data_IF_658115467769
#
_entry.id   IF_658115467769
#
_cell.length_a   1.000
_cell.length_b   1.000
_cell.length_c   1.000
_cell.angle_alpha   90.00
_cell.angle_beta   90.00
_cell.angle_gamma   90.00
#
_symmetry.space_group_name_H-M   'P 1'
#
loop_
_entity.id
_entity.type
_entity.pdbx_description
1 polymer ?
#
# COMPACT_ATOMS: atom_id res chain seq x y z
N UNK A 1 -8.81 7.46 18.18
CA UNK A 1 -7.70 7.99 17.30
C UNK A 1 -6.46 6.83 16.28
N UNK A 2 -7.08 6.79 15.22
CA UNK A 2 -6.72 5.49 14.65
C UNK A 2 -6.09 6.46 13.29
N UNK A 3 -4.99 6.00 12.70
CA UNK A 3 -4.48 6.15 11.09
C UNK A 3 -3.94 7.90 10.87
N UNK A 4 -2.85 7.98 11.36
CA UNK A 4 -2.28 9.72 10.30
C UNK A 4 -1.85 8.78 9.30
N UNK A 5 -1.43 7.68 9.07
CA UNK A 5 -1.21 6.34 8.30
C UNK A 5 -0.84 6.58 6.70
N UNK A 6 -2.07 6.42 5.89
CA UNK A 6 -2.51 6.63 4.73
C UNK A 6 -2.19 7.36 3.87
N UNK A 7 -2.83 8.71 4.68
CA UNK A 7 -2.25 9.83 4.07
C UNK A 7 -0.79 10.95 3.82
N UNK A 8 -0.43 9.81 4.88
CA UNK A 8 1.21 10.22 4.98
C UNK A 8 2.15 9.74 3.96
N UNK A 9 1.58 8.56 3.55
CA UNK A 9 2.11 7.86 2.58
C UNK A 9 1.79 7.81 1.24
N UNK A 10 0.62 8.54 0.89
CA UNK A 10 0.06 8.87 -0.30
C UNK A 10 0.55 10.46 -0.34
N UNK A 11 0.62 11.14 0.12
CA UNK A 11 1.28 12.53 0.14
C UNK A 11 2.46 12.66 -0.25
N UNK A 12 3.46 11.88 0.91
CA UNK A 12 4.88 11.55 0.41
C UNK A 12 5.52 11.41 -0.77
N UNK A 13 4.31 10.21 -1.12
CA UNK A 13 4.49 9.70 -3.07
C UNK A 13 4.33 10.98 -3.87
N UNK A 14 3.29 11.62 -3.49
CA UNK A 14 2.86 12.83 -4.78
C UNK A 14 3.85 14.08 -4.08
N UNK A 15 4.75 14.56 -2.93
CA UNK A 15 5.69 15.08 -3.24
C UNK A 15 6.58 15.29 -3.59
N UNK A 16 7.27 13.76 -4.39
CA UNK A 16 8.04 13.53 -4.84
C UNK A 16 7.53 14.05 -6.32
N UNK A 17 6.66 13.62 -6.31
CA UNK A 17 6.25 13.55 -7.94
C UNK A 17 5.97 14.77 -8.77
N UNK A 18 5.74 15.78 -7.54
CA UNK A 18 5.20 17.28 -8.18
C UNK A 18 5.98 18.36 -7.95
N UNK A 19 6.92 18.48 -8.77
CA UNK A 19 8.40 19.35 -8.78
C UNK A 19 8.42 20.68 -8.63
N UNK A 20 6.99 21.45 -7.53
CA UNK A 20 7.06 22.61 -7.62
C UNK A 20 6.47 23.09 -5.93
N UNK A 21 7.05 22.44 -5.14
CA UNK A 21 6.54 22.47 -3.75
C UNK A 21 7.59 22.53 -2.67
N UNK A 22 9.02 22.10 -3.05
CA UNK A 22 10.51 22.01 -2.46
C UNK A 22 11.50 22.45 -3.00
N UNK A 23 11.31 24.16 -3.10
CA UNK A 23 12.80 24.77 -3.30
C UNK A 23 13.51 25.20 -2.37
N UNK A 24 13.39 24.13 -1.28
CA UNK A 24 14.18 24.45 -0.54
C UNK A 24 14.48 23.79 0.49
N UNK A 25 14.72 22.42 -0.15
CA UNK A 25 15.90 21.42 0.73
C UNK A 25 16.96 21.77 -0.75
N UNK A 26 18.49 22.46 -0.25
CA UNK A 26 19.52 22.76 -1.29
C UNK A 26 19.43 20.98 -1.18
N UNK A 27 19.95 20.70 -2.62
CA UNK A 27 20.97 19.28 -3.11
C UNK A 27 21.83 19.33 -2.18
N UNK A 28 22.14 18.45 -1.45
CA UNK A 28 23.40 17.83 -1.39
C UNK A 28 24.12 16.94 -2.16
N UNK A 29 25.50 17.16 -2.48
CA UNK A 29 25.36 16.47 -3.69
C UNK A 29 25.66 15.12 -3.14
N UNK A 30 24.97 13.96 -4.19
CA UNK A 30 24.87 12.76 -4.00
C UNK A 30 26.55 11.80 -3.72
N UNK A 31 27.18 12.35 -2.85
CA UNK A 31 27.69 11.22 -2.18
C UNK A 31 27.44 9.45 -2.12
N UNK A 32 27.92 8.66 -2.75
CA UNK A 32 27.77 7.54 -2.27
C UNK A 32 27.56 7.41 -0.81
N UNK A 33 26.04 7.31 -0.41
CA UNK A 33 26.00 7.26 0.98
C UNK A 33 25.41 5.52 1.34
N UNK A 34 26.79 4.70 1.84
CA UNK A 34 26.51 3.77 2.36
C UNK A 34 25.71 4.18 3.22
N UNK A 35 24.67 3.30 3.54
CA UNK A 35 23.57 3.59 4.91
C UNK A 35 23.74 2.30 5.79
N UNK A 36 24.40 2.40 6.78
CA UNK A 36 25.28 1.99 7.96
C UNK A 36 23.81 0.86 8.76
N UNK A 37 23.73 -0.30 8.40
CA UNK A 37 22.60 -0.65 9.41
C UNK A 37 22.83 -0.19 10.67
N UNK A 38 22.23 -0.43 11.83
CA UNK A 38 22.64 -0.33 12.95
C UNK A 38 23.25 -1.86 13.40
N UNK A 39 24.41 -1.87 14.08
CA UNK A 39 25.08 -2.92 14.16
C UNK A 39 24.63 -4.16 14.38
N UNK A 40 23.43 -4.50 15.42
CA UNK A 40 22.75 -5.42 15.82
C UNK A 40 21.97 -5.86 14.44
N UNK A 41 21.12 -5.05 14.17
CA UNK A 41 20.76 -5.06 12.81
C UNK A 41 21.11 -5.76 11.40
N UNK A 42 22.43 -5.63 11.32
CA UNK A 42 23.55 -6.43 10.44
C UNK A 42 23.98 -7.63 10.88
N UNK A 43 23.87 -7.98 12.21
CA UNK A 43 24.39 -8.99 12.73
C UNK A 43 23.38 -10.23 12.23
N UNK A 44 22.07 -9.42 12.95
CA UNK A 44 20.98 -10.50 12.60
C UNK A 44 20.75 -11.46 11.27
N UNK A 45 21.07 -9.95 10.40
CA UNK A 45 21.00 -10.30 8.83
C UNK A 45 22.23 -11.20 8.81
N UNK A 46 23.36 -11.29 9.39
CA UNK A 46 24.62 -12.34 8.49
C UNK A 46 23.85 -13.51 9.13
N UNK A 47 23.54 -13.48 10.90
CA UNK A 47 23.55 -14.84 10.96
C UNK A 47 22.34 -15.80 10.75
N UNK A 48 21.24 -14.92 10.33
CA UNK A 48 20.66 -15.43 9.39
C UNK A 48 20.68 -16.45 8.50
N UNK A 49 21.30 -15.84 7.83
CA UNK A 49 22.21 -16.28 6.28
C UNK A 49 22.83 -17.41 6.42
N UNK A 50 23.98 -17.29 7.49
CA UNK A 50 24.73 -18.33 8.90
C UNK A 50 25.71 -17.79 8.77
N UNK A 51 26.85 -19.12 9.05
CA UNK A 51 28.25 -18.45 9.26
C UNK A 51 29.18 -18.71 8.61
N UNK A 52 30.06 -17.18 8.46
CA UNK A 52 30.80 -16.73 7.36
C UNK A 52 29.91 -15.58 6.24
N UNK A 53 28.63 -15.53 6.53
CA UNK A 53 28.00 -14.29 5.97
C UNK A 53 28.45 -12.88 5.62
N UNK A 54 28.60 -12.54 5.22
CA UNK A 54 28.69 -10.80 5.00
C UNK A 54 28.17 -9.75 4.58
N UNK A 55 27.89 -8.94 5.42
CA UNK A 55 27.01 -8.02 3.96
C UNK A 55 28.18 -7.14 3.11
N UNK A 56 27.22 -7.43 2.05
CA UNK A 56 28.51 -6.81 0.34
C UNK A 56 27.72 -5.13 0.31
N UNK A 57 26.48 -5.05 0.77
CA UNK A 57 25.74 -3.67 0.24
C UNK A 57 24.68 -3.53 1.11
N UNK A 58 24.42 -2.24 1.88
CA UNK A 58 22.82 -1.75 2.29
C UNK A 58 22.72 -0.36 2.18
N UNK A 59 21.71 -0.60 1.11
CA UNK A 59 21.23 0.66 0.88
C UNK A 59 19.56 0.78 1.53
N UNK A 60 19.36 2.18 1.84
CA UNK A 60 17.96 2.58 2.78
C UNK A 60 17.27 2.67 0.98
N UNK A 61 15.87 1.76 1.01
CA UNK A 61 14.69 2.19 0.46
C UNK A 61 14.03 3.09 0.69
N UNK A 62 13.09 4.03 -0.23
CA UNK A 62 12.46 5.30 0.20
C UNK A 62 11.72 5.01 1.20
N UNK A 63 11.65 6.07 1.74
CA UNK A 63 10.42 5.93 3.35
C UNK A 63 9.39 5.65 3.39
N UNK A 64 9.52 4.22 3.87
CA UNK A 64 7.82 4.03 3.68
C UNK A 64 7.32 4.87 4.94
N UNK A 65 6.12 5.31 5.58
CA UNK A 65 5.71 6.13 6.45
C UNK A 65 6.25 5.51 7.84
N UNK A 66 5.87 4.28 8.05
CA UNK A 66 6.46 3.58 9.29
C UNK A 66 7.26 3.14 9.25
N UNK A 67 8.07 2.38 8.30
CA UNK A 67 9.03 1.03 8.47
C UNK A 67 10.08 1.88 7.97
N UNK A 68 11.36 1.30 8.20
CA UNK A 68 12.48 1.58 7.70
C UNK A 68 13.20 0.79 6.78
N UNK A 69 13.12 0.52 5.55
CA UNK A 69 13.47 -0.61 4.60
C UNK A 69 14.41 -0.27 4.05
N UNK A 70 15.49 -1.45 3.90
CA UNK A 70 16.81 -1.75 3.76
C UNK A 70 16.68 -2.62 2.22
N UNK A 71 17.40 -2.30 1.09
CA UNK A 71 17.80 -3.35 0.53
C UNK A 71 19.21 -3.88 0.74
N UNK A 72 19.56 -5.19 0.93
CA UNK A 72 20.43 -5.68 1.83
C UNK A 72 20.81 -6.89 0.36
N UNK A 73 22.26 -6.95 0.15
CA UNK A 73 23.03 -8.11 -0.43
C UNK A 73 24.06 -8.70 0.94
N UNK A 74 23.91 -10.09 0.75
CA UNK A 74 24.86 -10.95 1.84
C UNK A 74 25.75 -11.70 1.24
N UNK A 75 26.59 -12.02 1.11
CA UNK A 75 27.34 -12.94 0.57
C UNK A 75 27.66 -14.04 1.88
N UNK A 76 27.23 -15.09 1.44
CA UNK A 76 27.22 -16.50 2.29
C UNK A 76 28.67 -16.85 2.07
N UNK A 77 29.08 -17.66 3.33
CA UNK A 77 30.44 -17.96 2.99
C UNK A 77 30.65 -19.29 1.64
N UNK A 78 29.87 -19.55 0.66
CA UNK A 78 30.23 -20.46 -0.45
C UNK A 78 30.34 -19.12 -1.65
N UNK A 79 30.42 -18.11 -1.92
CA UNK A 79 30.58 -16.69 -2.40
C UNK A 79 29.05 -16.28 -2.75
N UNK A 80 27.59 -16.80 -2.77
CA UNK A 80 26.31 -16.50 -3.57
C UNK A 80 25.93 -15.29 -3.04
N UNK A 81 25.49 -15.04 -3.25
CA UNK A 81 24.99 -13.37 -2.93
C UNK A 81 23.26 -13.71 -2.83
N UNK A 82 22.90 -13.37 -1.55
CA UNK A 82 21.80 -12.88 -1.24
C UNK A 82 20.93 -11.98 -1.43
N UNK A 83 19.81 -11.37 -2.15
CA UNK A 83 19.26 -10.08 -2.30
C UNK A 83 17.75 -10.06 -1.34
N UNK A 84 18.04 -9.51 -0.29
CA UNK A 84 17.23 -9.23 0.97
C UNK A 84 16.45 -8.07 0.69
N UNK A 85 15.77 -7.86 1.33
CA UNK A 85 15.01 -6.32 2.12
C UNK A 85 14.81 -6.92 3.23
N UNK A 86 15.37 -5.83 4.59
CA UNK A 86 15.28 -5.54 5.94
C UNK A 86 14.13 -4.51 5.53
N UNK A 87 13.17 -5.27 6.68
CA UNK A 87 11.74 -3.96 6.91
C UNK A 87 11.83 -3.75 8.40
N UNK A 88 12.22 -2.68 8.89
CA UNK A 88 12.60 -2.63 10.34
C UNK A 88 10.94 -1.88 11.13
N UNK A 89 10.74 -1.56 12.03
CA UNK A 89 9.70 -1.27 12.76
C UNK A 89 9.97 -0.11 13.55
N UNK A 90 10.59 0.96 13.01
CA UNK A 90 12.04 1.61 14.27
C UNK A 90 11.44 2.99 13.98
N UNK A 91 9.97 3.65 13.84
CA UNK A 91 9.29 4.64 14.06
C UNK A 91 8.60 4.50 15.31
N UNK A 92 9.56 5.46 16.31
CA UNK A 92 8.60 5.33 17.57
C UNK A 92 7.21 5.35 17.72
N UNK A 93 6.66 4.93 18.86
CA UNK A 93 5.44 4.87 18.87
C UNK A 93 4.51 4.05 18.18
N UNK A 94 4.79 3.48 17.20
CA UNK A 94 4.39 2.98 16.11
C UNK A 94 2.85 1.77 16.61
N UNK A 95 3.43 1.27 17.76
CA UNK A 95 1.94 0.42 18.06
C UNK A 95 0.84 1.11 18.53
N UNK A 96 1.13 2.31 19.18
CA UNK A 96 -0.34 2.92 19.28
C UNK A 96 -0.87 4.07 18.79
N UNK A 97 -0.55 3.84 16.81
CA UNK A 97 -0.70 4.54 16.28
C UNK A 97 -1.62 3.72 15.26
N UNK A 98 -1.30 1.74 15.06
CA UNK A 98 -1.82 1.05 14.48
C UNK A 98 -1.16 -0.34 15.34
N UNK A 99 -2.17 -0.62 16.49
CA UNK A 99 -1.69 -2.09 16.97
C UNK A 99 -2.34 -3.13 16.15
N UNK A 100 -2.58 -3.23 14.98
CA UNK A 100 -2.73 -4.23 14.03
C UNK A 100 -1.39 -4.27 13.15
N UNK A 101 -1.03 -2.96 12.93
CA UNK A 101 0.31 -3.06 12.24
C UNK A 101 2.13 -3.80 12.39
N UNK A 102 1.65 -5.19 12.53
CA UNK A 102 3.06 -6.11 13.46
C UNK A 102 3.74 -6.84 12.67
N UNK A 103 4.70 -7.05 12.98
CA UNK A 103 6.05 -8.53 12.15
C UNK A 103 5.27 -9.05 11.83
N UNK A 104 4.03 -9.84 13.15
CA UNK A 104 3.86 -11.10 13.17
C UNK A 104 2.45 -11.35 11.69
N UNK A 105 1.76 -10.39 11.72
CA UNK A 105 0.57 -9.85 10.94
C UNK A 105 1.45 -10.24 9.52
N UNK A 106 2.45 -8.89 9.12
CA UNK A 106 2.58 -8.86 7.70
C UNK A 106 3.63 -10.35 7.82
N UNK A 107 4.24 -11.16 8.23
CA UNK A 107 5.05 -12.56 8.31
C UNK A 107 4.07 -13.43 7.96
N UNK A 108 2.72 -13.56 8.57
CA UNK A 108 1.58 -14.45 8.48
C UNK A 108 1.13 -14.61 7.33
N UNK A 109 1.14 -13.22 6.67
CA UNK A 109 0.40 -12.67 5.16
C UNK A 109 1.31 -13.61 4.29
N UNK A 110 1.80 -13.29 4.10
CA UNK A 110 3.45 -13.35 3.19
C UNK A 110 3.59 -14.93 3.46
N UNK A 111 3.60 -15.84 4.40
CA UNK A 111 3.60 -16.94 4.01
C UNK A 111 2.41 -17.75 3.55
N UNK A 112 1.49 -16.90 4.15
CA UNK A 112 0.03 -17.09 3.33
C UNK A 112 0.16 -17.56 1.66
N UNK A 113 0.77 -16.83 1.02
CA UNK A 113 0.98 -16.04 -0.23
C UNK A 113 2.11 -16.97 -0.77
N UNK A 114 2.72 -17.82 0.04
CA UNK A 114 4.30 -18.50 -0.58
C UNK A 114 3.71 -19.79 -1.27
N UNK A 115 2.65 -20.17 -1.44
CA UNK A 115 1.86 -21.26 -1.70
C UNK A 115 1.35 -20.95 -3.33
N UNK A 116 0.98 -19.79 -3.47
CA UNK A 116 0.00 -19.35 -4.86
C UNK A 116 0.96 -18.43 -5.54
N UNK A 117 -0.01 -18.30 -7.16
CA UNK A 117 0.43 -17.75 -7.98
C UNK A 117 1.25 -16.18 -7.50
N UNK A 118 0.31 -15.64 -6.26
CA UNK A 118 0.56 -14.49 -6.45
C UNK A 118 1.92 -13.37 -6.05
N UNK A 119 2.46 -12.75 -7.13
CA UNK A 119 4.08 -12.46 -6.68
C UNK A 119 4.27 -11.73 -5.63
N UNK A 120 4.44 -11.97 -4.07
CA UNK A 120 4.68 -11.74 -3.21
C UNK A 120 6.18 -12.15 -3.07
N UNK A 121 6.92 -11.29 -2.00
CA UNK A 121 8.28 -11.78 -1.54
C UNK A 121 8.54 -13.10 -0.38
N UNK A 122 8.86 -13.77 -0.16
CA UNK A 122 8.66 -15.07 0.50
C UNK A 122 10.33 -14.40 2.09
N UNK A 123 9.42 -14.97 3.15
CA UNK A 123 9.91 -14.43 4.50
C UNK A 123 11.17 -15.60 4.40
N UNK A 124 12.32 -15.04 5.02
CA UNK A 124 13.48 -15.13 5.10
C UNK A 124 13.69 -15.75 6.51
N UNK A 125 13.27 -14.86 7.44
CA UNK A 125 13.11 -14.45 8.83
C UNK A 125 12.16 -13.28 9.54
N UNK A 126 11.41 -13.83 11.08
CA UNK A 126 10.54 -12.69 11.31
C UNK A 126 11.75 -12.33 12.92
N UNK A 127 11.98 -11.14 13.51
CA UNK A 127 12.30 -10.72 14.70
C UNK A 127 11.05 -9.97 15.41
N UNK A 128 10.17 -10.24 15.54
CA UNK A 128 8.41 -9.57 15.92
C UNK A 128 8.91 -8.87 17.32
N UNK A 129 9.77 -8.97 18.17
CA UNK A 129 9.72 -8.20 19.55
C UNK A 129 11.10 -7.61 19.44
N UNK A 130 12.26 -7.88 18.06
CA UNK A 130 13.16 -7.22 18.55
C UNK A 130 14.47 -7.63 19.37
N UNK A 131 14.25 -9.18 19.72
CA UNK A 131 15.30 -9.95 20.39
C UNK A 131 16.60 -10.18 19.79
N UNK A 132 16.69 -10.01 18.68
CA UNK A 132 17.62 -10.33 17.63
C UNK A 132 18.63 -8.98 17.06
N UNK A 133 17.50 -8.66 15.98
CA UNK A 133 17.49 -7.36 15.45
C UNK A 133 17.73 -5.86 16.53
N UNK A 134 17.44 -4.70 16.13
CA UNK A 134 17.11 -3.58 17.33
C UNK A 134 15.90 -2.85 17.28
N UNK A 135 15.53 -3.49 16.25
CA UNK A 135 13.35 -3.04 16.74
C UNK A 135 13.12 -4.45 16.53
N UNK A 136 11.49 -4.52 16.21
CA UNK A 136 11.17 -5.96 15.10
C UNK A 136 11.41 -5.67 14.40
N UNK A 137 11.28 -6.58 13.40
CA UNK A 137 11.86 -6.45 12.05
C UNK A 137 11.39 -8.43 10.99
N UNK A 138 11.46 -7.80 9.52
CA UNK A 138 11.20 -8.93 8.84
C UNK A 138 12.18 -8.89 7.64
N UNK A 139 12.67 -10.11 7.61
CA UNK A 139 13.78 -10.00 6.58
C UNK A 139 13.03 -11.13 5.53
N UNK A 140 12.76 -9.91 4.31
CA UNK A 140 12.55 -10.96 3.01
C UNK A 140 13.42 -11.32 2.15
N UNK A 141 13.22 -12.05 0.79
CA UNK A 141 13.17 -11.74 -0.17
C UNK A 141 12.91 -10.62 -1.29
N UNK A 142 13.87 -10.62 -2.00
CA UNK A 142 13.71 -8.39 -2.78
C UNK A 142 13.44 -9.66 -4.06
N UNK A 143 12.50 -9.09 -4.58
CA UNK A 143 11.66 -9.30 -6.01
C UNK A 143 12.09 -7.94 -6.80
N UNK A 144 12.46 -8.31 -8.02
CA UNK A 144 13.12 -7.93 -8.77
C UNK A 144 11.72 -6.71 -9.81
N UNK A 145 12.68 -5.55 -10.18
CA UNK A 145 11.65 -4.36 -10.12
C UNK A 145 11.86 -3.28 -9.80
N UNK A 146 10.99 -2.39 -9.74
CA UNK A 146 10.53 -1.32 -9.67
C UNK A 146 9.15 -0.70 -9.27
N UNK A 147 8.89 -0.19 -8.54
CA UNK A 147 7.21 1.29 -8.80
C UNK A 147 7.35 1.56 -10.26
N UNK A 148 5.93 1.18 -10.79
CA UNK A 148 5.68 2.31 -12.21
C UNK A 148 6.08 3.16 -12.61
N UNK A 149 7.06 3.25 -13.48
CA UNK A 149 6.98 4.52 -14.42
C UNK A 149 6.36 4.67 -15.07
N UNK A 150 6.16 6.60 -15.70
CA UNK A 150 4.76 6.04 -16.98
C UNK A 150 5.37 5.99 -18.12
N UNK A 151 6.74 5.19 -18.37
CA UNK A 151 7.33 4.37 -19.72
C UNK A 151 6.36 2.99 -19.50
N UNK A 152 5.71 2.52 -18.60
CA UNK A 152 5.11 1.04 -17.42
C UNK A 152 4.13 1.00 -17.63
N UNK A 153 3.03 1.81 -17.97
CA UNK A 153 1.82 2.56 -18.41
C UNK A 153 1.48 2.05 -19.81
N UNK A 154 1.74 1.19 -20.56
CA UNK A 154 1.81 0.53 -21.39
C UNK A 154 0.32 -0.13 -21.67
N UNK A 155 -0.55 -0.66 -22.56
CA UNK A 155 -1.57 -1.67 -22.87
C UNK A 155 -1.84 -2.30 -22.46
N UNK A 156 -1.28 -3.38 -21.25
CA UNK A 156 -1.26 -4.19 -20.46
C UNK A 156 -1.29 -3.57 -18.83
N UNK A 157 -1.19 -2.35 -18.84
CA UNK A 157 -0.98 -1.76 -17.44
C UNK A 157 -2.08 -2.16 -16.45
N UNK A 158 -2.88 -1.66 -16.95
CA UNK A 158 -4.42 -1.73 -16.17
C UNK A 158 -4.61 -3.40 -16.01
N UNK A 159 -4.63 -4.30 -17.06
CA UNK A 159 -4.92 -5.47 -17.27
C UNK A 159 -4.23 -6.40 -15.85
N UNK A 160 -2.59 -6.51 -16.06
CA UNK A 160 -1.89 -7.23 -15.30
C UNK A 160 -2.27 -6.71 -13.71
N UNK A 161 -2.64 -4.99 -13.23
CA UNK A 161 -2.59 -4.89 -11.87
C UNK A 161 -4.19 -5.49 -11.56
N UNK A 162 -4.87 -5.79 -12.43
CA UNK A 162 -6.14 -6.35 -12.72
C UNK A 162 -6.53 -7.82 -12.49
N UNK A 163 -5.54 -8.77 -13.26
CA UNK A 163 -5.12 -9.75 -13.09
C UNK A 163 -4.37 -10.67 -11.62
N UNK A 164 -3.65 -9.59 -11.32
CA UNK A 164 -2.57 -9.68 -9.83
C UNK A 164 -3.63 -9.85 -8.96
N UNK A 165 -4.56 -8.65 -8.76
CA UNK A 165 -5.56 -8.66 -7.54
C UNK A 165 -6.48 -9.44 -7.45
N UNK A 166 -7.10 -9.95 -8.63
CA UNK A 166 -8.17 -11.25 -8.91
C UNK A 166 -7.04 -12.51 -8.02
N UNK A 167 -6.06 -13.23 -8.07
CA UNK A 167 -5.19 -13.81 -7.72
C UNK A 167 -4.93 -13.81 -5.92
N UNK A 168 -4.85 -12.37 -5.74
CA UNK A 168 -5.39 -12.64 -4.47
C UNK A 168 -6.42 -12.61 -3.61
N UNK A 169 -7.49 -12.28 -4.55
CA UNK A 169 -9.02 -12.42 -4.14
C UNK A 169 -9.62 -13.73 -4.27
N UNK A 170 -8.84 -14.62 -4.64
CA UNK A 170 -8.89 -15.79 -5.06
C UNK A 170 -8.73 -16.94 -3.99
N UNK A 171 -7.83 -16.28 -3.05
CA UNK A 171 -7.72 -16.64 -1.48
C UNK A 171 -8.97 -16.93 -0.52
N UNK A 172 -8.78 -18.12 -0.42
CA UNK A 172 -10.16 -18.99 0.57
C UNK A 172 -9.59 -18.90 1.87
N UNK A 173 -10.54 -18.79 3.05
CA UNK A 173 -10.27 -19.15 4.17
C UNK A 173 -8.94 -17.84 5.07
N UNK A 174 -8.98 -16.63 3.78
CA UNK A 174 -8.49 -15.48 4.54
C UNK A 174 -8.71 -15.18 6.02
N UNK A 175 -9.87 -15.35 6.42
CA UNK A 175 -10.63 -14.86 7.86
C UNK A 175 -10.68 -15.80 8.97
N UNK A 176 -9.90 -16.86 8.53
CA UNK A 176 -9.66 -18.19 9.62
C UNK A 176 -8.50 -17.49 10.22
N UNK A 177 -7.08 -16.76 9.74
CA UNK A 177 -5.89 -16.07 10.30
C UNK A 177 -5.62 -14.43 10.04
N UNK A 178 -6.43 -14.17 9.55
CA UNK A 178 -6.44 -12.18 9.37
C UNK A 178 -7.78 -11.56 10.08
N UNK A 179 -7.47 -10.51 10.87
CA UNK A 179 -8.15 -9.75 11.46
C UNK A 179 -9.29 -9.18 10.47
N UNK A 180 -10.52 -9.13 11.00
CA UNK A 180 -11.57 -8.21 9.89
C UNK A 180 -10.91 -7.15 9.65
N UNK A 181 -11.20 -6.47 8.45
CA UNK A 181 -11.45 -5.14 7.91
C UNK A 181 -12.51 -4.19 9.00
N UNK A 182 -11.27 -3.12 9.17
CA UNK A 182 -12.32 -2.10 9.93
C UNK A 182 -12.11 -0.79 8.81
N UNK A 183 -12.60 0.46 8.89
CA UNK A 183 -12.91 1.39 8.35
C UNK A 183 -12.11 2.45 9.99
N UNK A 184 -11.22 3.50 9.14
CA UNK A 184 -10.22 4.40 10.01
C UNK A 184 -11.18 5.81 10.10
N UNK A 185 -12.18 5.69 9.67
CA UNK A 185 -13.29 6.73 10.64
C UNK A 185 -14.89 6.04 10.86
N UNK A 186 -15.17 6.66 11.89
CA UNK A 186 -16.80 6.81 12.65
C UNK A 186 -17.73 6.79 10.86
N UNK A 187 -17.97 5.62 10.38
CA UNK A 187 -18.59 5.65 9.18
C UNK A 187 -20.31 6.38 8.95
N UNK A 188 -20.66 5.87 10.74
CA UNK A 188 -22.54 6.47 10.85
C UNK A 188 -22.33 7.79 11.23
N UNK A 189 -21.42 8.68 11.53
CA UNK A 189 -21.17 10.23 11.94
C UNK A 189 -20.12 10.47 11.12
N UNK A 190 -19.77 10.16 9.64
CA UNK A 190 -19.28 10.68 8.65
C UNK A 190 -19.63 11.87 7.97
N UNK A 191 -19.06 12.91 8.14
CA UNK A 191 -19.45 14.06 7.77
C UNK A 191 -18.67 14.65 6.84
N UNK A 192 -18.42 15.75 5.92
CA UNK A 192 -17.54 16.02 5.25
C UNK A 192 -16.25 16.94 6.29
N UNK A 193 -15.42 17.28 5.71
CA UNK A 193 -14.04 17.31 6.51
C UNK A 193 -14.49 19.35 6.53
N UNK A 194 -13.76 19.98 7.29
CA UNK A 194 -13.87 21.68 7.43
C UNK A 194 -13.05 21.89 6.06
N UNK A 195 -11.82 21.16 5.54
CA UNK A 195 -11.07 21.64 4.95
C UNK A 195 -11.88 22.16 3.29
N UNK A 196 -13.18 20.50 3.11
CA UNK A 196 -13.32 20.18 2.01
C UNK A 196 -14.15 21.16 1.49
N UNK A 197 -14.33 21.36 0.17
CA UNK A 197 -15.18 22.24 -0.65
C UNK A 197 -16.31 22.04 -0.09
N UNK A 198 -17.51 23.23 -0.21
CA UNK A 198 -18.91 23.05 0.32
C UNK A 198 -19.64 22.66 -0.64
N UNK A 199 -19.70 21.57 -1.49
CA UNK A 199 -20.36 21.24 -2.61
C UNK A 199 -21.45 20.34 -2.08
N UNK A 200 -22.56 19.97 -2.72
CA UNK A 200 -23.30 18.62 -2.17
C UNK A 200 -22.57 17.73 -2.68
N UNK A 201 -21.89 17.59 -3.71
CA UNK A 201 -21.35 16.02 -3.75
C UNK A 201 -20.83 15.33 -2.32
N UNK A 202 -19.91 15.99 -1.94
CA UNK A 202 -19.43 15.74 -0.61
C UNK A 202 -20.52 15.45 0.55
N UNK A 203 -21.79 16.00 0.48
CA UNK A 203 -22.98 16.09 1.38
C UNK A 203 -23.38 14.61 1.09
N UNK A 204 -23.36 14.56 -0.08
CA UNK A 204 -24.16 13.52 -0.37
C UNK A 204 -23.16 11.82 -0.54
N UNK A 205 -22.21 12.20 -0.50
CA UNK A 205 -21.36 11.15 -0.47
C UNK A 205 -20.90 10.54 1.00
N UNK A 206 -20.87 11.27 1.72
CA UNK A 206 -20.94 11.11 3.08
C UNK A 206 -21.84 10.56 3.78
N UNK A 207 -23.31 11.24 3.02
CA UNK A 207 -24.91 10.60 3.53
C UNK A 207 -24.80 9.23 3.02
N UNK A 208 -23.97 9.25 1.69
CA UNK A 208 -24.14 7.37 0.90
C UNK A 208 -23.49 6.55 1.92
N UNK A 209 -22.22 6.72 2.96
CA UNK A 209 -21.46 6.31 2.89
C UNK A 209 -22.09 5.78 4.73
N UNK A 210 -22.88 6.50 5.34
CA UNK A 210 -24.02 6.62 6.68
C UNK A 210 -25.25 5.23 6.47
N UNK A 211 -24.88 4.75 4.80
CA UNK A 211 -26.43 3.51 4.93
C UNK A 211 -25.83 2.13 5.14
N UNK A 212 -26.14 1.42 5.69
CA UNK A 212 -25.68 0.01 5.81
C UNK A 212 -25.09 -0.16 4.36
N UNK A 213 -23.68 -1.18 4.84
CA UNK A 213 -22.67 -1.25 3.74
C UNK A 213 -23.81 -2.91 2.50
N UNK A 214 -23.27 -2.70 1.36
CA UNK A 214 -24.25 -3.99 0.97
C UNK A 214 -23.47 -4.87 1.61
N UNK A 215 -24.06 -5.89 1.53
CA UNK A 215 -23.58 -7.39 1.17
C UNK A 215 -22.09 -7.88 0.29
N UNK A 216 -21.26 -7.84 0.69
CA UNK A 216 -19.95 -8.37 0.33
C UNK A 216 -19.50 -9.64 0.79
N UNK A 217 -18.87 -9.89 -0.32
CA UNK A 217 -17.76 -11.46 -0.02
C UNK A 217 -16.54 -11.10 0.59
N UNK A 218 -16.41 -11.58 1.39
CA UNK A 218 -15.06 -11.60 2.64
C UNK A 218 -14.12 -12.56 1.94
N UNK A 219 -12.88 -11.61 1.66
CA UNK A 219 -11.72 -12.46 1.07
C UNK A 219 -10.37 -11.96 1.47
N UNK A 220 -9.08 -12.48 1.49
CA UNK A 220 -7.85 -11.63 1.70
C UNK A 220 -8.37 -10.29 0.60
N UNK A 221 -7.70 -9.22 1.26
CA UNK A 221 -7.60 -7.69 0.85
C UNK A 221 -6.42 -7.63 1.15
N UNK A 222 -5.35 -6.45 0.47
CA UNK A 222 -4.32 -6.13 0.37
C UNK A 222 -4.53 -4.56 1.61
N UNK A 223 -5.23 -4.24 1.40
CA UNK A 223 -6.09 -2.73 1.79
C UNK A 223 -4.85 -2.18 1.71
N UNK A 224 -3.94 -2.09 1.16
CA UNK A 224 -2.71 -0.48 0.44
C UNK A 224 -2.71 -1.31 -1.22
N UNK A 225 -3.55 -1.54 -1.98
CA UNK A 225 -3.25 -2.13 -3.32
C UNK A 225 -3.24 -0.93 -4.32
N UNK A 226 -1.91 -0.23 -4.53
CA UNK A 226 -2.31 0.64 -5.40
C UNK A 226 -0.40 0.62 -6.36
N UNK A 227 -1.00 1.44 -7.41
CA UNK A 227 0.76 1.34 -8.28
C UNK A 227 1.82 1.29 -7.57
N UNK A 228 2.17 2.18 -6.48
CA UNK A 228 3.45 2.41 -5.84
C UNK A 228 3.54 0.58 -4.83
N UNK A 229 2.88 0.02 -4.74
CA UNK A 229 3.11 -1.22 -3.59
C UNK A 229 2.98 -1.94 -4.99
N UNK A 230 3.46 -2.14 -6.18
CA UNK A 230 3.50 -2.83 -7.13
C UNK A 230 4.65 -2.38 -7.71
N UNK A 231 5.35 -3.89 -8.24
CA UNK A 231 6.98 -3.96 -8.88
C UNK A 231 6.89 -3.91 -10.13
N UNK A 232 7.72 -3.49 -11.07
CA UNK A 232 7.94 -3.82 -12.58
C UNK A 232 8.95 -3.98 -12.95
N UNK A 233 9.09 -5.11 -13.66
CA UNK A 233 10.41 -5.97 -14.54
C UNK A 233 10.14 -5.79 -15.99
N UNK A 234 10.57 -5.43 -16.88
CA UNK A 234 10.83 -5.44 -18.38
C UNK A 234 9.17 -5.88 -19.17
N UNK A 235 8.26 -4.64 -18.54
CA UNK A 235 6.52 -4.52 -18.68
C UNK A 235 5.93 -5.32 -18.14
N UNK A 236 6.43 -5.82 -16.96
CA UNK A 236 5.60 -6.65 -16.25
C UNK A 236 5.50 -6.33 -15.20
N UNK A 237 4.00 -6.70 -14.55
CA UNK A 237 4.64 -6.47 -12.84
C UNK A 237 4.83 -8.14 -12.39
N UNK A 238 5.82 -7.48 -11.51
CA UNK A 238 6.70 -8.68 -10.64
C UNK A 238 6.82 -8.97 -9.40
N UNK A 239 6.07 -7.97 -9.18
CA UNK A 239 5.76 -8.10 -7.23
C UNK A 239 4.83 -7.35 -6.59
N UNK A 240 3.61 -7.54 -5.71
CA UNK A 240 3.48 -6.60 -4.92
C UNK A 240 4.02 -7.12 -3.38
N UNK A 241 4.16 -5.51 -2.72
CA UNK A 241 4.84 -5.38 -1.55
C UNK A 241 3.77 -4.44 -0.93
N UNK A 242 4.16 -4.81 0.42
CA UNK A 242 3.34 -3.48 1.77
C UNK A 242 2.63 -4.34 1.81
N UNK A 243 2.21 -5.61 2.56
CA UNK A 243 1.46 -6.37 3.08
C UNK A 243 1.15 -6.33 4.95
N UNK A 244 1.72 -5.19 5.14
CA UNK A 244 1.19 -4.78 7.05
C UNK A 244 -0.08 -4.72 7.00
N UNK A 245 -0.72 -4.11 5.86
CA UNK A 245 -2.14 -3.58 6.24
C UNK A 245 -3.34 -5.23 5.68
N UNK A 246 -2.97 -5.55 5.14
CA UNK A 246 -3.49 -7.49 4.73
C UNK A 246 -4.78 -7.60 5.63
N UNK A 247 -5.81 -8.03 5.26
CA UNK A 247 -7.00 -7.92 6.42
C UNK A 247 -8.06 -9.44 5.26
N UNK A 248 -8.83 -9.57 6.40
CA UNK A 248 -10.13 -10.25 5.62
C UNK A 248 -11.41 -9.09 5.67
N UNK A 249 -11.43 -8.81 3.92
CA UNK A 249 -12.57 -7.73 3.83
C UNK A 249 -13.23 -7.68 2.49
N UNK A 250 -13.91 -6.79 1.81
CA UNK A 250 -15.05 -6.88 0.61
C UNK A 250 -13.55 -6.72 0.19
N UNK A 251 -13.82 -7.24 -1.10
CA UNK A 251 -12.55 -7.12 -2.51
C UNK A 251 -12.88 -5.97 -3.09
N UNK A 252 -14.02 -5.06 -2.84
CA UNK A 252 -14.35 -3.67 -3.53
C UNK A 252 -13.89 -2.74 -2.79
N UNK A 253 -13.19 -2.84 -1.86
CA UNK A 253 -12.13 -2.01 -1.11
C UNK A 253 -11.07 -1.85 -1.87
N UNK A 254 -10.04 -2.81 -2.23
CA UNK A 254 -9.26 -2.96 -2.84
C UNK A 254 -9.19 -2.30 -4.47
N UNK A 255 -10.57 -2.93 -5.20
CA UNK A 255 -10.80 -2.18 -6.51
C UNK A 255 -10.89 -0.65 -6.11
N UNK A 256 -11.23 -0.11 -5.31
CA UNK A 256 -11.70 1.27 -4.71
C UNK A 256 -10.79 2.24 -4.61
N UNK A 257 -9.61 1.57 -3.60
CA UNK A 257 -8.32 2.37 -3.68
C UNK A 257 -7.63 2.20 -4.40
N UNK A 258 -7.52 1.11 -5.92
CA UNK A 258 -6.91 1.28 -7.18
C UNK A 258 -7.33 1.83 -7.49
N UNK A 259 -8.74 2.27 -7.92
CA UNK A 259 -9.30 3.02 -8.86
C UNK A 259 -9.13 4.29 -8.62
N UNK A 260 -9.44 5.07 -7.21
CA UNK A 260 -9.23 6.63 -7.38
C UNK A 260 -7.45 6.88 -7.18
N UNK A 261 -6.53 6.11 -7.32
CA UNK A 261 -4.94 6.14 -7.42
C UNK A 261 -5.19 6.48 -8.65
N UNK A 262 -5.54 5.59 -9.70
CA UNK A 262 -5.94 5.49 -11.06
C UNK A 262 -6.67 6.49 -11.93
N UNK A 263 -7.36 7.25 -10.82
CA UNK A 263 -7.87 8.26 -11.41
C UNK A 263 -6.95 9.72 -11.07
N UNK A 264 -6.18 9.60 -9.95
CA UNK A 264 -5.75 10.96 -9.76
C UNK A 264 -4.06 10.60 -10.57
N UNK A 265 -3.48 9.74 -11.28
CA UNK A 265 -2.48 9.69 -11.78
C UNK A 265 -2.54 9.85 -13.74
N UNK A 266 -3.42 8.35 -13.82
CA UNK A 266 -4.11 8.60 -15.13
C UNK A 266 -5.66 8.62 -15.75
N UNK A 267 -6.36 9.24 -14.84
CA UNK A 267 -7.66 9.86 -14.97
C UNK A 267 -8.81 8.82 -14.86
N UNK A 268 -9.82 8.83 -15.16
CA UNK A 268 -11.34 8.04 -15.00
C UNK A 268 -11.08 7.22 -16.10
N UNK A 269 -11.07 7.36 -17.03
CA UNK A 269 -10.95 5.65 -18.05
C UNK A 269 -9.94 4.74 -17.68
N UNK A 270 -8.72 5.07 -16.87
CA UNK A 270 -8.20 4.34 -16.64
C UNK A 270 -8.40 3.73 -15.44
N UNK A 271 -9.03 3.83 -14.38
CA UNK A 271 -10.15 3.56 -13.44
C UNK A 271 -10.89 2.32 -13.43
N UNK A 272 -12.14 3.11 -15.01
CA UNK A 272 -12.82 1.89 -15.53
C UNK A 272 -12.68 0.66 -16.13
N UNK A 273 -11.60 1.43 -16.78
CA UNK A 273 -10.34 0.14 -17.92
C UNK A 273 -9.76 -1.06 -17.05
N UNK A 274 -9.57 -0.77 -15.44
CA UNK A 274 -9.07 -1.66 -14.73
C UNK A 274 -9.97 -2.73 -14.00
N UNK A 275 -10.87 -1.78 -13.63
CA UNK A 275 -12.11 -2.13 -12.91
C UNK A 275 -13.06 -3.43 -14.31
N UNK A 276 -13.42 -2.88 -15.67
CA UNK A 276 -13.54 -3.91 -16.61
C UNK A 276 -12.83 -5.04 -16.87
N UNK A 277 -11.19 -5.12 -16.60
CA UNK A 277 -10.22 -6.11 -16.62
C UNK A 277 -10.52 -7.03 -15.30
N UNK A 278 -10.74 -6.47 -14.28
CA UNK A 278 -11.00 -7.27 -13.41
C UNK A 278 -12.49 -8.13 -13.26
N UNK A 279 -13.11 -7.62 -13.95
CA UNK A 279 -14.45 -8.21 -13.82
C UNK A 279 -14.67 -9.07 -14.94
N UNK A 280 -13.39 -9.04 -16.18
CA UNK A 280 -13.06 -10.38 -17.04
C UNK A 280 -12.57 -11.03 -15.89
N UNK A 281 -11.34 -11.09 -15.66
CA UNK A 281 -10.38 -11.86 -14.83
C UNK A 281 -11.20 -12.76 -14.34
N UNK A 282 -12.60 -12.38 -13.12
CA UNK A 282 -13.22 -12.98 -12.36
C UNK A 282 -14.64 -13.44 -12.27
N UNK A 283 -15.02 -13.32 -13.57
CA UNK A 283 -16.36 -13.41 -13.56
C UNK A 283 -17.43 -12.87 -13.11
N UNK A 284 -16.66 -11.85 -12.26
CA UNK A 284 -18.00 -11.82 -11.29
C UNK A 284 -18.33 -10.19 -11.53
N UNK A 285 -19.56 -9.51 -11.68
CA UNK A 285 -20.20 -8.27 -11.69
C UNK A 285 -19.90 -7.80 -10.14
N UNK A 286 -19.86 -6.68 -10.19
CA UNK A 286 -19.40 -5.68 -8.92
C UNK A 286 -20.32 -4.24 -8.83
N UNK A 287 -21.67 -4.77 -9.13
CA UNK A 287 -22.82 -3.65 -9.11
C UNK A 287 -22.52 -3.05 -7.57
N UNK A 288 -22.13 -2.95 -6.55
CA UNK A 288 -22.43 -2.19 -5.76
C UNK A 288 -21.07 -1.52 -5.51
N UNK A 289 -20.02 -1.87 -6.46
CA UNK A 289 -18.56 -0.89 -6.20
C UNK A 289 -18.76 0.68 -5.93
N UNK A 290 -19.63 1.22 -6.68
CA UNK A 290 -19.78 2.64 -6.34
C UNK A 290 -20.42 3.23 -5.08
N UNK A 291 -20.44 2.01 -4.46
CA UNK A 291 -20.58 2.27 -3.01
C UNK A 291 -19.13 2.47 -2.16
N UNK A 292 -18.44 1.51 -2.84
CA UNK A 292 -17.17 0.82 -2.20
C UNK A 292 -16.07 2.00 -2.66
N UNK A 293 -16.24 2.58 -3.59
CA UNK A 293 -15.63 3.28 -4.34
C UNK A 293 -15.88 5.22 -3.21
N UNK A 294 -17.02 5.09 -2.70
CA UNK A 294 -16.93 6.82 -1.65
C UNK A 294 -16.71 5.84 -0.46
N UNK A 295 -16.57 4.97 0.00
CA UNK A 295 -15.95 4.80 1.27
C UNK A 295 -14.33 5.03 0.76
N UNK A 296 -13.78 4.11 0.16
CA UNK A 296 -12.53 4.51 0.05
C UNK A 296 -11.86 5.62 -0.05
N UNK A 297 -12.68 6.02 -1.01
CA UNK A 297 -12.18 7.61 -1.10
C UNK A 297 -12.58 8.68 -0.02
N UNK A 298 -13.50 8.75 0.79
CA UNK A 298 -13.68 9.06 2.08
C UNK A 298 -12.89 8.60 3.51
N UNK A 299 -11.80 7.30 3.40
CA UNK A 299 -11.12 7.39 4.25
C UNK A 299 -9.89 7.80 4.26
N UNK A 300 -9.48 7.74 2.82
CA UNK A 300 -8.69 8.74 2.83
C UNK A 300 -8.17 10.35 3.25
N UNK A 301 -9.27 10.72 2.46
CA UNK A 301 -9.66 12.20 2.80
C UNK A 301 -10.72 12.83 4.07
N UNK A 302 -11.23 12.12 4.98
CA UNK A 302 -11.63 12.12 6.23
C UNK A 302 -10.23 12.39 6.71
N UNK A 303 -9.28 10.97 6.86
CA UNK A 303 -8.16 10.66 7.78
C UNK A 303 -6.91 11.95 7.78
N UNK A 304 -6.78 12.69 6.25
CA UNK A 304 -5.97 13.68 6.20
C UNK A 304 -6.56 15.14 6.67
N UNK A 305 -7.91 15.29 6.60
CA UNK A 305 -8.69 16.49 7.31
C UNK A 305 -8.09 16.66 9.19
N UNK A 306 -7.70 16.08 9.79
CA UNK A 306 -7.54 16.24 11.26
C UNK A 306 -5.88 16.88 11.45
N UNK A 307 -4.85 16.19 10.07
CA UNK A 307 -3.39 16.53 10.41
C UNK A 307 -3.24 17.51 9.01
N UNK A 308 -3.66 17.67 8.23
CA UNK A 308 -3.02 19.04 7.04
C UNK A 308 -4.26 19.61 6.96
N UNK A 309 -3.42 21.31 6.95
CA UNK A 309 -4.12 21.92 6.39
C UNK A 309 -4.99 21.96 4.59
N UNK A 310 -5.98 22.90 4.23
CA UNK A 310 -6.75 22.70 3.11
C UNK A 310 -5.50 23.18 1.64
N UNK A 311 -4.39 23.06 1.70
CA UNK A 311 -2.82 23.76 0.97
C UNK A 311 -2.39 21.96 0.66
N UNK A 312 -2.44 21.11 1.16
CA UNK A 312 -1.75 19.48 1.37
C UNK A 312 -2.10 18.70 0.38
N UNK A 313 -3.40 18.93 -0.44
CA UNK A 313 -3.95 18.09 -1.48
C UNK A 313 -4.07 19.60 -2.76
N UNK A 314 -3.33 18.89 -3.87
CA UNK A 314 -3.51 19.27 -4.91
C UNK A 314 -4.96 19.58 -5.82
N UNK A 315 -5.00 20.82 -5.75
CA UNK A 315 -6.78 21.16 -6.11
C UNK A 315 -7.29 20.77 -7.55
N UNK A 316 -6.22 20.52 -8.31
CA UNK A 316 -6.74 19.26 -9.33
C UNK A 316 -7.00 17.96 -9.17
N UNK A 317 -6.40 17.52 -7.89
CA UNK A 317 -6.25 16.10 -7.52
C UNK A 317 -7.86 16.34 -6.86
N UNK A 318 -8.27 17.17 -6.04
CA UNK A 318 -9.19 17.42 -5.37
C UNK A 318 -10.43 17.69 -6.13
N UNK A 319 -10.37 18.04 -7.50
CA UNK A 319 -11.52 18.39 -8.27
C UNK A 319 -11.40 16.72 -9.51
N UNK A 320 -10.50 16.28 -9.23
CA UNK A 320 -10.66 14.23 -9.98
C UNK A 320 -11.75 14.00 -8.98
N UNK A 321 -10.92 13.95 -7.72
CA UNK A 321 -11.68 13.05 -6.83
C UNK A 321 -13.47 13.59 -6.69
N UNK A 322 -13.24 14.78 -6.65
CA UNK A 322 -15.00 15.41 -6.69
C UNK A 322 -15.54 14.58 -7.80
N UNK A 323 -15.06 14.70 -9.01
CA UNK A 323 -15.70 14.08 -10.53
C UNK A 323 -15.99 12.89 -9.97
N UNK A 324 -15.00 11.86 -9.70
CA UNK A 324 -14.92 10.64 -9.40
C UNK A 324 -15.91 10.30 -8.44
N UNK A 325 -16.38 10.87 -7.31
CA UNK A 325 -17.47 10.57 -6.44
C UNK A 325 -18.75 11.09 -6.99
N UNK A 326 -18.66 12.39 -7.61
CA UNK A 326 -19.82 12.27 -8.73
C UNK A 326 -20.14 11.19 -9.48
N UNK A 327 -19.46 10.68 -10.33
CA UNK A 327 -19.56 9.25 -10.65
C UNK A 327 -20.03 8.82 -10.19
N UNK A 328 -19.66 8.05 -9.13
CA UNK A 328 -19.95 7.13 -8.03
C UNK A 328 -21.41 7.18 -7.46
N UNK A 329 -21.94 8.49 -7.58
CA UNK A 329 -23.19 8.84 -6.71
C UNK A 329 -24.17 8.47 -7.86
N UNK A 330 -23.75 8.69 -9.27
CA UNK A 330 -24.52 8.69 -10.15
C UNK A 330 -25.00 7.56 -10.70
N UNK A 331 -23.93 6.31 -10.37
CA UNK A 331 -23.73 5.01 -10.71
C UNK A 331 -24.29 3.92 -9.60
N UNK A 332 -24.38 4.19 -8.94
CA UNK A 332 -25.71 3.88 -8.03
C UNK A 332 -26.59 3.12 -7.99
N UNK A 333 -26.95 1.49 -7.68
CA UNK A 333 -28.17 1.06 -8.21
C UNK A 333 -29.23 1.63 -7.38
#
# INVERSE_FOLDING_TARGET
MYSRSFALSWAAGRAVRGGTALRAARRAPMGHNRCVLPDRAAQWVADVIGRGSRITSARRLHPGGWHVNHAVAVADRHGHTHRLVLRRWARPGWEADDPDYTVERETRVVELLHPTPVPAPVVVAADPVGDHCDVPAILLTRLPGHPPRPADAGDGFCRQLAETLALIHDLADAGTYLPRYRLYYDQAHATPARWMPRTPVWEQATAAVRQPPPRAAMTLIHRDYHPENTLWARGRLSGVVDWTQASCGPRELDLALMRWNLVADHGQQAADHFLACYQAATGTPLRDQPYWDLVALLDLLLDIGDSTGPGDIDPDDLRRFENYAKTALTNRP
#
